data_IF_569693572475
#
_entry.id   IF_569693572475
#
_cell.length_a   1.000
_cell.length_b   1.000
_cell.length_c   1.000
_cell.angle_alpha   90.00
_cell.angle_beta   90.00
_cell.angle_gamma   90.00
#
_symmetry.space_group_name_H-M   'P 1'
#
loop_
_entity.id
_entity.type
_entity.pdbx_description
1 polymer ?
#
# COMPACT_ATOMS: atom_id res chain seq x y z
N UNK A 1 -87.63 -3.43 -89.96
CA UNK A 1 -86.98 -3.95 -88.99
C UNK A 1 -85.67 -4.44 -89.25
N UNK A 2 -85.11 -4.65 -90.35
CA UNK A 2 -83.80 -5.26 -90.60
C UNK A 2 -82.60 -4.09 -90.03
N UNK A 3 -82.46 -3.53 -90.99
CA UNK A 3 -81.79 -1.91 -91.07
C UNK A 3 -81.81 -1.76 -89.61
N UNK A 4 -82.47 -1.41 -88.70
CA UNK A 4 -82.37 -1.27 -87.27
C UNK A 4 -81.42 -1.99 -86.06
N UNK A 5 -81.37 -3.34 -86.63
CA UNK A 5 -80.43 -4.42 -85.94
C UNK A 5 -79.26 -3.84 -86.82
N UNK A 6 -79.26 -3.77 -87.42
CA UNK A 6 -77.74 -3.62 -88.19
C UNK A 6 -76.86 -2.23 -87.66
N UNK A 7 -78.02 -1.18 -87.84
CA UNK A 7 -76.85 -0.27 -86.84
C UNK A 7 -76.65 -0.07 -85.78
N UNK A 8 -77.50 -1.04 -84.48
CA UNK A 8 -77.43 -1.32 -83.55
C UNK A 8 -75.55 -2.20 -82.91
N UNK A 9 -75.87 -3.07 -84.45
CA UNK A 9 -74.92 -4.12 -83.84
C UNK A 9 -73.39 -3.49 -84.45
N UNK A 10 -73.35 -2.32 -84.99
CA UNK A 10 -72.11 -1.89 -86.10
C UNK A 10 -71.76 -0.29 -84.54
N UNK A 11 -72.69 -0.10 -84.05
CA UNK A 11 -73.07 1.26 -82.74
C UNK A 11 -71.84 0.14 -81.47
N UNK A 12 -72.41 -1.46 -81.25
CA UNK A 12 -71.52 -1.84 -80.20
C UNK A 12 -70.63 -2.56 -80.83
N UNK A 13 -69.91 -2.47 -81.85
CA UNK A 13 -69.07 -3.40 -82.02
C UNK A 13 -67.76 -2.12 -81.84
N UNK A 14 -68.26 -0.68 -82.46
CA UNK A 14 -67.58 0.54 -82.00
C UNK A 14 -67.19 0.84 -80.53
N UNK A 15 -67.99 0.79 -79.81
CA UNK A 15 -68.25 0.89 -78.32
C UNK A 15 -67.20 -0.05 -77.83
N UNK A 16 -67.06 -1.53 -78.61
CA UNK A 16 -66.31 -2.30 -77.89
C UNK A 16 -64.64 -2.18 -78.22
N UNK A 17 -64.40 -1.53 -79.32
CA UNK A 17 -63.34 -1.14 -80.14
C UNK A 17 -62.77 0.12 -79.02
N UNK A 18 -63.53 1.15 -78.83
CA UNK A 18 -63.22 2.15 -78.04
C UNK A 18 -62.95 1.59 -76.69
N UNK A 19 -63.95 0.85 -76.15
CA UNK A 19 -63.38 0.06 -74.69
C UNK A 19 -61.87 -0.17 -74.80
N UNK A 20 -62.11 -1.07 -75.66
CA UNK A 20 -60.20 -1.99 -75.81
C UNK A 20 -58.97 -0.82 -76.01
N UNK A 21 -59.03 0.37 -76.52
CA UNK A 21 -58.43 0.71 -76.61
C UNK A 21 -57.93 1.86 -75.25
N UNK A 22 -59.16 2.60 -74.57
CA UNK A 22 -59.02 2.75 -73.19
C UNK A 22 -57.97 1.29 -72.24
N UNK A 23 -58.86 0.78 -72.33
CA UNK A 23 -57.82 -0.48 -71.86
C UNK A 23 -56.70 -0.62 -71.70
N UNK A 24 -56.08 -0.59 -72.99
CA UNK A 24 -54.67 -0.84 -73.86
C UNK A 24 -53.84 0.20 -73.19
N UNK A 25 -54.37 1.72 -73.30
CA UNK A 25 -53.80 2.99 -72.63
C UNK A 25 -53.75 2.97 -71.35
N UNK A 26 -54.82 2.29 -70.50
CA UNK A 26 -54.31 2.50 -69.22
C UNK A 26 -53.57 1.16 -68.44
N UNK A 27 -53.63 0.28 -69.68
CA UNK A 27 -52.60 -1.05 -68.99
C UNK A 27 -51.33 -0.18 -69.13
N UNK A 28 -50.76 0.54 -70.31
CA UNK A 28 -49.50 0.70 -70.43
C UNK A 28 -48.97 2.24 -69.13
N UNK A 29 -50.31 2.97 -69.20
CA UNK A 29 -49.79 3.57 -68.19
C UNK A 29 -49.30 3.44 -66.51
N UNK A 30 -50.18 2.33 -66.24
CA UNK A 30 -50.29 1.37 -65.24
C UNK A 30 -48.63 0.58 -64.81
N UNK A 31 -48.50 0.36 -66.08
CA UNK A 31 -46.68 -0.42 -66.26
C UNK A 31 -45.86 0.67 -66.15
N UNK A 32 -46.04 1.68 -66.99
CA UNK A 32 -45.30 2.78 -66.57
C UNK A 32 -44.96 3.36 -65.28
N UNK A 33 -46.54 3.46 -64.36
CA UNK A 33 -45.97 4.22 -62.68
C UNK A 33 -45.52 2.71 -62.09
N UNK A 34 -45.95 1.50 -62.52
CA UNK A 34 -45.40 0.65 -61.74
C UNK A 34 -43.66 0.32 -61.71
N UNK A 35 -43.10 0.63 -63.06
CA UNK A 35 -41.87 0.43 -63.23
C UNK A 35 -41.12 1.88 -62.41
N UNK A 36 -41.52 3.06 -62.17
CA UNK A 36 -41.14 3.86 -61.68
C UNK A 36 -41.13 3.65 -60.45
N UNK A 37 -42.18 3.10 -59.29
CA UNK A 37 -42.57 2.83 -58.71
C UNK A 37 -41.18 1.55 -58.01
N UNK A 38 -40.84 0.33 -58.76
CA UNK A 38 -39.83 -0.46 -58.69
C UNK A 38 -38.37 0.06 -58.69
N UNK A 39 -38.53 1.23 -59.60
CA UNK A 39 -36.93 2.13 -59.46
C UNK A 39 -36.80 2.58 -58.32
N UNK A 40 -37.67 3.38 -58.12
CA UNK A 40 -37.44 4.23 -57.10
C UNK A 40 -37.46 3.47 -55.13
N UNK A 41 -38.61 2.43 -55.64
CA UNK A 41 -37.72 1.19 -54.41
C UNK A 41 -36.53 0.13 -54.35
N UNK A 42 -36.14 0.46 -55.62
CA UNK A 42 -34.64 -0.27 -55.30
C UNK A 42 -33.70 0.98 -55.11
N UNK A 43 -33.89 2.21 -55.71
CA UNK A 43 -32.85 3.39 -55.13
C UNK A 43 -33.05 3.50 -53.65
N UNK A 44 -34.39 3.59 -52.98
CA UNK A 44 -34.17 3.61 -51.12
C UNK A 44 -33.63 2.58 -50.46
N UNK A 45 -33.54 1.31 -51.20
CA UNK A 45 -33.20 0.30 -50.83
C UNK A 45 -31.24 0.04 -51.03
N UNK A 46 -31.14 0.26 -51.75
CA UNK A 46 -29.39 0.76 -52.09
C UNK A 46 -28.95 1.84 -50.95
N UNK A 47 -29.95 2.99 -50.84
CA UNK A 47 -29.37 4.06 -49.95
C UNK A 47 -29.12 3.53 -48.43
N UNK A 48 -30.37 2.84 -48.29
CA UNK A 48 -30.46 1.84 -46.60
C UNK A 48 -29.49 0.64 -46.59
N UNK A 49 -28.97 0.12 -47.75
CA UNK A 49 -28.35 -0.70 -47.90
C UNK A 49 -26.35 0.03 -47.23
N UNK A 50 -25.97 1.33 -47.80
CA UNK A 50 -25.16 1.96 -48.07
C UNK A 50 -25.36 2.59 -46.37
N UNK A 51 -26.00 2.85 -46.03
CA UNK A 51 -26.19 3.45 -44.54
C UNK A 51 -25.87 2.12 -43.48
N UNK A 52 -26.45 1.11 -43.90
CA UNK A 52 -26.74 -0.06 -42.95
C UNK A 52 -24.93 -0.22 -43.14
N UNK A 53 -24.25 -0.34 -43.87
CA UNK A 53 -22.66 -0.72 -43.91
C UNK A 53 -22.16 0.63 -43.12
N UNK A 54 -22.28 1.59 -43.18
CA UNK A 54 -21.55 2.79 -42.86
C UNK A 54 -21.74 2.58 -41.13
N UNK A 55 -23.03 2.37 -40.78
CA UNK A 55 -23.34 2.37 -39.33
C UNK A 55 -22.46 1.46 -39.07
N UNK A 56 -22.47 -0.16 -39.53
CA UNK A 56 -21.82 -1.43 -39.04
C UNK A 56 -19.98 -0.64 -38.97
N UNK A 57 -19.62 -0.33 -39.81
CA UNK A 57 -18.60 0.11 -39.87
C UNK A 57 -17.89 0.77 -38.61
N UNK A 58 -18.64 1.91 -38.11
CA UNK A 58 -18.79 2.74 -37.17
C UNK A 58 -19.05 2.11 -35.98
N UNK A 59 -19.66 0.75 -35.38
CA UNK A 59 -19.80 0.23 -34.37
C UNK A 59 -19.08 -0.61 -34.34
N UNK A 60 -17.93 -0.90 -35.52
CA UNK A 60 -16.86 -2.26 -35.16
C UNK A 60 -15.54 -1.36 -34.73
N UNK A 61 -15.35 0.04 -35.09
CA UNK A 61 -14.43 1.06 -34.89
C UNK A 61 -14.46 1.21 -33.69
N UNK A 62 -15.78 1.68 -32.92
CA UNK A 62 -16.19 1.89 -31.44
C UNK A 62 -15.94 0.94 -30.21
N UNK A 63 -16.14 -0.41 -30.69
CA UNK A 63 -15.82 -1.63 -30.46
C UNK A 63 -14.35 -1.98 -30.35
N UNK A 64 -13.57 -1.37 -31.31
CA UNK A 64 -12.19 -1.95 -31.42
C UNK A 64 -11.47 -1.24 -30.35
N UNK A 65 -12.05 0.29 -30.20
CA UNK A 65 -11.49 1.47 -29.51
C UNK A 65 -12.01 0.79 -27.42
N UNK A 66 -13.35 0.83 -27.51
CA UNK A 66 -13.61 0.23 -26.32
C UNK A 66 -12.49 -0.96 -25.97
N UNK A 67 -12.11 -2.18 -26.49
CA UNK A 67 -11.34 -3.07 -26.13
C UNK A 67 -10.08 -2.90 -25.84
N UNK A 68 -9.34 -1.49 -26.80
CA UNK A 68 -7.79 -1.03 -26.70
C UNK A 68 -8.13 -0.64 -24.87
N UNK A 69 -9.20 0.40 -24.80
CA UNK A 69 -9.19 1.23 -23.52
C UNK A 69 -9.15 0.28 -22.29
N UNK A 70 -10.21 -1.09 -22.52
CA UNK A 70 -10.03 -1.87 -21.56
C UNK A 70 -8.95 -3.07 -20.93
N UNK A 71 -7.71 -3.07 -22.17
CA UNK A 71 -7.01 -3.41 -21.83
C UNK A 71 -5.57 -2.74 -21.46
N UNK A 72 -5.80 -1.80 -21.82
CA UNK A 72 -4.86 -0.19 -20.92
C UNK A 72 -5.03 -0.39 -19.83
N UNK A 73 -6.69 -0.40 -19.22
CA UNK A 73 -7.20 0.03 -17.89
C UNK A 73 -6.40 -1.54 -17.01
N UNK A 74 -6.52 -2.51 -17.80
CA UNK A 74 -6.32 -3.89 -17.17
C UNK A 74 -4.78 -4.14 -16.82
N UNK A 75 -3.63 -3.39 -17.85
CA UNK A 75 -2.49 -2.99 -17.70
C UNK A 75 -2.16 -2.56 -16.46
N UNK A 76 -2.48 -0.68 -16.52
CA UNK A 76 -2.76 -0.55 -14.99
C UNK A 76 -2.88 -1.05 -13.75
N UNK A 77 -4.18 -1.38 -13.76
CA UNK A 77 -4.56 -2.24 -12.41
C UNK A 77 -3.36 -3.07 -12.01
N UNK A 78 -2.82 -3.62 -12.91
CA UNK A 78 -1.88 -4.45 -12.79
C UNK A 78 -0.62 -4.17 -11.99
N UNK A 79 -0.31 -3.11 -12.47
CA UNK A 79 1.09 -2.39 -12.51
C UNK A 79 1.12 -1.90 -11.21
N UNK A 80 -0.18 -1.47 -11.10
CA UNK A 80 -0.57 -0.70 -9.69
C UNK A 80 -0.72 -1.88 -8.31
N UNK A 81 -1.72 -3.00 -8.64
CA UNK A 81 -1.43 -4.33 -7.49
C UNK A 81 -0.25 -4.77 -7.42
N UNK A 82 0.60 -4.37 -8.01
CA UNK A 82 2.40 -5.40 -8.02
C UNK A 82 2.93 -4.27 -7.22
N UNK A 83 2.72 -2.83 -7.18
CA UNK A 83 3.37 -1.80 -6.52
C UNK A 83 2.88 -1.60 -5.22
N UNK A 84 1.62 -2.15 -4.97
CA UNK A 84 0.97 -2.18 -3.76
C UNK A 84 1.34 -3.37 -2.64
N UNK A 85 1.74 -4.38 -3.75
CA UNK A 85 1.92 -5.86 -2.99
C UNK A 85 3.59 -5.30 -2.72
N UNK A 86 4.48 -5.05 -3.55
CA UNK A 86 5.65 -4.46 -3.08
C UNK A 86 5.78 -3.62 -1.75
N UNK A 87 4.98 -2.55 -1.50
CA UNK A 87 4.91 -1.41 -0.16
C UNK A 87 4.35 -2.15 0.78
N UNK A 88 3.29 -3.29 0.52
CA UNK A 88 2.43 -4.07 2.04
C UNK A 88 4.10 -5.42 2.21
N UNK A 89 4.97 -5.89 1.75
CA UNK A 89 5.99 -6.53 1.75
C UNK A 89 7.06 -5.64 2.47
N UNK A 90 6.93 -4.71 2.61
CA UNK A 90 8.64 -3.38 2.56
C UNK A 90 7.99 -3.04 4.11
N UNK A 91 6.42 -2.83 3.99
CA UNK A 91 6.18 -2.55 5.80
C UNK A 91 5.67 -3.91 6.49
N UNK A 92 5.10 -4.64 6.26
CA UNK A 92 5.63 -5.93 7.40
C UNK A 92 6.86 -6.42 7.40
N UNK A 93 7.83 -6.45 6.53
CA UNK A 93 9.12 -6.40 6.90
C UNK A 93 9.96 -5.60 7.91
N UNK A 94 9.76 -4.33 7.86
CA UNK A 94 10.05 -2.89 8.70
C UNK A 94 8.99 -3.39 10.08
N UNK A 95 7.94 -3.91 10.00
CA UNK A 95 7.71 -4.18 11.60
C UNK A 95 7.91 -5.53 12.09
N UNK A 96 8.66 -6.55 11.58
CA UNK A 96 8.96 -7.37 12.15
C UNK A 96 10.71 -7.44 12.53
N UNK A 97 10.95 -6.25 11.74
CA UNK A 97 12.60 -6.19 12.24
C UNK A 97 12.60 -5.07 13.30
N UNK A 98 11.79 -4.05 13.57
CA UNK A 98 11.46 -3.53 14.82
C UNK A 98 10.85 -4.15 15.65
N UNK A 99 10.22 -4.90 15.72
CA UNK A 99 9.63 -6.01 16.78
C UNK A 99 10.95 -6.96 17.37
N UNK A 100 11.38 -7.53 16.27
CA UNK A 100 12.90 -8.31 16.58
C UNK A 100 13.60 -7.38 17.53
N UNK A 101 13.86 -6.34 16.98
CA UNK A 101 14.56 -5.60 18.06
C UNK A 101 14.15 -5.16 19.25
N UNK A 102 13.39 -4.63 19.19
CA UNK A 102 12.54 -4.26 20.84
C UNK A 102 12.58 -5.29 21.41
N UNK A 103 11.95 -6.68 20.89
CA UNK A 103 12.23 -7.53 22.01
C UNK A 103 13.57 -8.54 22.33
N UNK A 104 14.89 -8.09 21.59
CA UNK A 104 16.13 -7.63 21.93
C UNK A 104 16.62 -7.55 23.00
N UNK A 105 16.29 -6.03 22.92
CA UNK A 105 16.00 -5.01 23.50
C UNK A 105 16.15 -5.33 25.09
N UNK A 106 14.58 -5.69 25.28
CA UNK A 106 13.69 -6.45 26.62
C UNK A 106 14.41 -7.25 27.08
N UNK A 107 15.03 -8.10 26.46
CA UNK A 107 15.45 -9.34 26.88
C UNK A 107 16.65 -9.44 27.19
N UNK A 108 17.60 -8.65 26.52
CA UNK A 108 18.67 -7.72 27.17
C UNK A 108 19.07 -6.57 28.38
N UNK A 109 18.24 -6.51 28.99
CA UNK A 109 17.46 -5.79 29.61
C UNK A 109 17.07 -5.96 31.12
N UNK A 110 16.41 -7.16 30.74
CA UNK A 110 16.02 -8.11 31.95
C UNK A 110 17.28 -9.28 32.16
N UNK A 111 17.80 -9.45 31.21
CA UNK A 111 19.05 -10.36 31.36
C UNK A 111 19.96 -9.46 32.42
N UNK A 112 19.89 -8.15 32.27
CA UNK A 112 21.06 -7.46 33.46
C UNK A 112 20.22 -6.90 34.94
N UNK A 113 18.87 -6.85 34.79
CA UNK A 113 18.45 -6.76 35.77
C UNK A 113 18.18 -8.14 36.48
N UNK A 114 18.54 -9.27 36.26
CA UNK A 114 18.73 -10.35 37.16
C UNK A 114 19.92 -10.55 37.53
N UNK A 115 21.17 -10.26 36.82
CA UNK A 115 22.75 -9.77 37.38
C UNK A 115 22.24 -9.07 38.75
N UNK A 116 21.98 -7.58 38.18
CA UNK A 116 22.22 -6.68 38.84
C UNK A 116 21.00 -7.04 40.76
N UNK A 117 20.34 -8.22 40.57
CA UNK A 117 19.83 -8.64 41.78
C UNK A 117 20.75 -9.51 42.28
N UNK A 118 21.45 -10.50 41.94
CA UNK A 118 22.77 -11.52 42.22
C UNK A 118 23.67 -10.49 42.81
N UNK A 119 24.31 -9.53 42.09
CA UNK A 119 25.24 -8.34 42.58
C UNK A 119 24.98 -7.71 43.87
N UNK A 120 23.55 -7.42 43.84
CA UNK A 120 22.92 -7.09 45.34
C UNK A 120 22.81 -7.73 46.59
N UNK A 121 22.70 -9.07 45.94
CA UNK A 121 22.63 -10.19 46.98
C UNK A 121 23.99 -10.45 47.61
N UNK A 122 24.81 -10.57 46.43
CA UNK A 122 25.98 -10.55 47.26
C UNK A 122 26.72 -9.36 47.99
N UNK A 123 26.30 -8.20 47.90
CA UNK A 123 27.05 -6.99 48.48
C UNK A 123 26.27 -6.97 50.15
N UNK A 124 24.80 -7.57 50.23
CA UNK A 124 24.43 -7.81 51.51
C UNK A 124 25.11 -8.54 52.28
N UNK A 125 25.39 -10.06 51.34
CA UNK A 125 26.15 -10.51 52.50
C UNK A 125 27.61 -10.19 52.66
N UNK A 126 28.00 -8.91 52.43
CA UNK A 126 29.46 -8.27 52.37
C UNK A 126 30.53 -9.18 51.64
N UNK A 127 29.91 -10.11 50.22
CA UNK A 127 31.02 -10.32 49.17
C UNK A 127 31.27 -9.21 48.42
N UNK A 128 32.11 -8.40 48.56
CA UNK A 128 31.84 -6.72 48.01
C UNK A 128 32.69 -7.22 47.08
N UNK A 129 33.90 -8.19 46.79
CA UNK A 129 35.16 -7.93 45.97
C UNK A 129 34.18 -9.45 44.55
N UNK A 130 33.38 -9.95 44.85
CA UNK A 130 32.61 -10.32 44.02
C UNK A 130 31.28 -9.51 43.37
N UNK A 131 30.70 -8.66 44.18
CA UNK A 131 29.71 -7.91 43.99
C UNK A 131 30.09 -7.02 43.04
N UNK A 132 31.61 -6.20 43.26
CA UNK A 132 32.23 -5.63 42.22
C UNK A 132 32.44 -6.00 41.12
N UNK A 133 32.79 -6.82 40.79
CA UNK A 133 33.33 -7.72 39.60
C UNK A 133 31.64 -8.07 38.87
N UNK A 134 30.58 -8.72 39.76
CA UNK A 134 29.54 -8.24 38.27
C UNK A 134 28.76 -7.28 38.19
N UNK A 135 28.78 -6.60 39.06
CA UNK A 135 28.59 -4.70 38.95
C UNK A 135 29.81 -4.22 37.53
N UNK A 136 30.83 -3.99 37.60
CA UNK A 136 31.74 -3.84 36.96
C UNK A 136 31.55 -4.48 35.47
N UNK A 137 31.26 -5.70 35.21
CA UNK A 137 30.66 -6.34 33.89
C UNK A 137 29.45 -5.77 33.47
N UNK A 138 27.90 -5.29 34.29
CA UNK A 138 27.38 -4.56 33.99
C UNK A 138 27.40 -3.30 33.54
N UNK A 139 28.53 -2.10 34.40
CA UNK A 139 28.49 -1.20 33.67
C UNK A 139 29.60 -1.47 32.31
N UNK A 140 29.94 -2.56 31.89
CA UNK A 140 30.82 -2.19 30.51
C UNK A 140 29.78 -2.52 29.71
N UNK A 141 28.53 -3.38 29.62
CA UNK A 141 27.74 -3.75 28.65
C UNK A 141 26.56 -2.45 28.98
N UNK A 142 26.33 -1.58 29.75
CA UNK A 142 25.70 -0.43 29.60
C UNK A 142 25.91 0.17 31.33
N UNK A 143 27.01 0.94 30.70
CA UNK A 143 27.49 2.62 31.34
C UNK A 143 26.71 3.83 31.55
N UNK A 144 25.10 3.56 31.07
CA UNK A 144 23.98 4.65 31.47
C UNK A 144 23.72 4.35 32.77
N UNK A 145 23.94 3.13 33.42
CA UNK A 145 23.10 2.38 34.65
C UNK A 145 23.77 3.41 35.85
N UNK A 146 23.23 4.46 36.72
CA UNK A 146 23.83 4.93 37.46
C UNK A 146 23.92 4.45 38.49
N UNK A 147 22.63 3.87 38.74
CA UNK A 147 22.64 1.91 40.19
C UNK A 147 23.78 1.60 40.13
N UNK A 148 24.23 1.26 39.23
CA UNK A 148 25.21 -0.19 38.67
C UNK A 148 26.63 1.13 38.92
N UNK A 149 26.71 1.99 38.68
CA UNK A 149 28.25 2.67 38.74
C UNK A 149 28.04 3.10 40.09
N UNK A 150 27.14 3.68 41.54
CA UNK A 150 27.17 3.83 42.41
C UNK A 150 27.47 2.34 42.81
N UNK A 151 27.45 1.17 42.55
CA UNK A 151 27.50 -0.18 43.57
C UNK A 151 29.19 -0.57 43.30
N UNK A 152 29.53 -0.22 41.96
CA UNK A 152 30.92 -0.61 41.37
C UNK A 152 31.58 0.21 42.44
N UNK A 153 31.62 1.73 42.77
CA UNK A 153 32.61 2.15 43.80
C UNK A 153 32.26 2.06 44.97
N UNK A 154 30.89 1.75 45.64
CA UNK A 154 30.67 0.67 47.05
C UNK A 154 31.22 -0.30 47.28
N UNK A 155 31.20 -0.80 46.05
CA UNK A 155 31.86 -2.79 46.64
C UNK A 155 33.59 -2.77 46.65
N UNK A 156 33.82 -1.69 45.44
CA UNK A 156 35.51 -1.01 45.37
C UNK A 156 36.05 -0.69 46.34
N UNK A 157 35.24 0.15 47.19
CA UNK A 157 35.84 1.04 48.49
C UNK A 157 35.75 -0.27 49.70
N UNK A 158 34.76 -0.87 50.45
CA UNK A 158 33.99 -1.40 51.19
C UNK A 158 34.86 -3.27 50.61
N UNK A 159 35.44 -3.35 49.84
CA UNK A 159 36.15 -4.75 49.41
C UNK A 159 37.78 -4.57 49.86
N UNK A 160 38.54 -3.34 49.95
CA UNK A 160 39.77 -3.11 50.53
C UNK A 160 39.65 -1.22 50.69
N UNK A 161 38.81 -0.78 52.21
CA UNK A 161 39.29 0.19 52.25
C UNK A 161 40.11 1.55 52.63
N UNK A 162 41.33 0.49 52.21
CA UNK A 162 42.56 0.88 52.05
C UNK A 162 43.76 1.24 51.30
N UNK A 163 43.39 0.67 50.11
CA UNK A 163 43.58 0.68 48.87
C UNK A 163 43.93 2.18 48.25
N UNK A 164 44.66 3.27 48.58
CA UNK A 164 44.96 4.45 48.34
C UNK A 164 45.20 4.62 46.67
N UNK A 165 45.05 3.09 45.89
CA UNK A 165 45.49 3.17 44.56
C UNK A 165 43.81 3.55 43.93
N UNK A 166 42.78 3.12 44.41
CA UNK A 166 41.20 3.08 43.88
C UNK A 166 40.70 4.85 44.08
N UNK A 167 41.27 5.31 45.34
CA UNK A 167 40.89 6.36 45.87
C UNK A 167 40.73 8.01 44.54
N UNK A 168 41.58 8.14 43.50
CA UNK A 168 41.80 8.54 42.50
C UNK A 168 40.38 8.59 41.65
N UNK A 169 40.41 6.84 41.09
CA UNK A 169 39.27 6.99 40.30
C UNK A 169 38.14 6.66 41.19
N UNK A 170 38.10 6.53 42.33
CA UNK A 170 36.40 6.42 43.44
C UNK A 170 35.97 7.86 43.53
N UNK A 171 37.11 9.19 43.63
CA UNK A 171 36.63 10.51 43.77
C UNK A 171 36.14 11.06 42.39
N UNK A 172 36.75 10.41 40.99
CA UNK A 172 36.43 10.54 39.69
C UNK A 172 34.99 11.05 39.74
N UNK A 173 34.39 9.29 40.10
CA UNK A 173 33.10 8.91 39.71
C UNK A 173 32.20 9.29 40.77
N UNK A 174 32.64 9.32 42.23
CA UNK A 174 31.49 10.21 42.57
C UNK A 174 31.26 11.48 42.00
N UNK A 175 32.38 12.34 41.75
CA UNK A 175 31.73 13.27 40.69
C UNK A 175 31.40 13.64 39.50
N UNK A 176 31.37 12.31 38.98
CA UNK A 176 30.34 12.24 37.58
C UNK A 176 29.18 11.61 38.16
N UNK A 177 28.65 10.79 38.79
CA UNK A 177 27.56 10.96 39.43
C UNK A 177 26.72 11.66 40.09
N UNK A 178 26.95 12.89 40.94
CA UNK A 178 26.30 14.16 41.07
C UNK A 178 26.37 14.79 40.20
N UNK A 179 27.37 14.76 38.76
CA UNK A 179 27.02 15.64 38.05
C UNK A 179 25.49 15.06 37.64
N UNK A 180 25.21 13.59 36.99
CA UNK A 180 24.32 13.14 37.09
C UNK A 180 22.94 12.71 38.13
N UNK A 181 23.19 13.99 39.15
CA UNK A 181 21.70 14.46 39.88
C UNK A 181 21.68 12.93 41.42
N UNK A 182 22.73 12.12 41.43
CA UNK A 182 23.10 10.65 42.56
C UNK A 182 23.09 11.98 43.91
N UNK A 183 22.83 11.99 44.93
CA UNK A 183 23.00 12.44 45.99
C UNK A 183 22.74 11.45 46.67
N UNK A 184 23.29 10.09 47.23
CA UNK A 184 23.58 9.07 47.84
C UNK A 184 24.04 9.28 49.01
N UNK A 185 23.75 8.74 50.62
CA UNK A 185 24.62 9.77 50.96
C UNK A 185 25.87 8.63 51.75
N UNK A 186 25.86 7.31 50.86
CA UNK A 186 27.01 6.63 50.82
C UNK A 186 27.97 6.97 50.10
N UNK A 187 27.43 7.76 49.01
CA UNK A 187 28.79 8.31 48.72
C UNK A 187 29.43 9.79 48.98
N UNK A 188 28.96 10.72 49.95
CA UNK A 188 29.17 11.22 50.80
C UNK A 188 30.12 11.06 51.95
N UNK A 189 29.96 9.23 51.81
CA UNK A 189 30.35 8.86 53.64
C UNK A 189 31.50 8.36 52.88
N UNK A 190 31.83 7.80 51.25
CA UNK A 190 33.14 7.13 51.20
C UNK A 190 33.99 8.67 50.57
N UNK A 191 33.75 9.85 50.37
CA UNK A 191 34.32 10.88 49.85
C UNK A 191 35.00 11.04 51.05
N UNK A 192 34.53 11.47 52.06
CA UNK A 192 34.73 11.97 53.77
C UNK A 192 35.83 11.01 53.95
N UNK A 193 35.91 10.09 53.90
CA UNK A 193 36.71 8.76 54.92
C UNK A 193 37.84 8.82 54.10
N UNK A 194 37.69 8.90 52.56
CA UNK A 194 39.14 9.56 51.46
C UNK A 194 40.25 10.43 51.56
N UNK A 195 38.90 11.33 52.00
CA UNK A 195 39.92 12.98 52.25
C UNK A 195 40.42 13.14 53.30
N UNK A 196 39.74 11.67 54.48
CA UNK A 196 40.33 11.90 55.80
C UNK A 196 41.73 11.01 56.03
N UNK A 197 41.90 10.02 55.15
CA UNK A 197 43.17 8.96 55.38
C UNK A 197 43.93 9.71 54.45
N UNK A 198 43.60 10.57 53.54
CA UNK A 198 45.01 11.37 52.83
C UNK A 198 45.69 12.39 53.09
N UNK A 199 44.66 13.00 54.04
CA UNK A 199 45.06 14.15 55.09
C UNK A 199 46.25 13.79 56.34
N UNK A 200 45.59 12.47 56.68
CA UNK A 200 46.15 11.68 57.83
C UNK A 200 47.62 11.67 57.81
N UNK A 201 48.31 11.86 56.62
CA UNK A 201 49.49 11.63 55.88
C UNK A 201 50.25 12.88 56.13
#
# INVERSE_FOLDING_TARGET
>A
MVKKREVKTICVGLLLVLYAIINIYMIKEVKCLREDIERNRKEEKEELEALIRGLSGEIKSVKDEELEAERRLAGKIREEGERIKAYVRKEVERGKNERGGAVKLLERDGELEVQEREAYELLKRGEYGRAYKLYEKIKDVDPSRLKVRYYVIYSLFYGNEMNKENYKYIMEEIEYLRGKGMREEGLSEIERRIKRELEAK
#
